data_IF_170087672022
#
_entry.id   IF_170087672022
#
_cell.length_a   1.000
_cell.length_b   1.000
_cell.length_c   1.000
_cell.angle_alpha   90.00
_cell.angle_beta   90.00
_cell.angle_gamma   90.00
#
_symmetry.space_group_name_H-M   'P 1'
#
loop_
_entity.id
_entity.type
_entity.pdbx_description
1 polymer ?
#
# COMPACT_ATOMS: atom_id res chain seq x y z
N UNK A 1 48.09 -35.61 5.32
CA UNK A 1 47.47 -34.90 6.08
C UNK A 1 46.58 -33.57 4.82
N UNK A 2 45.59 -34.02 4.22
CA UNK A 2 45.56 -32.49 3.07
C UNK A 2 44.55 -31.62 3.57
N UNK A 3 45.42 -30.14 4.03
CA UNK A 3 44.75 -29.09 4.74
C UNK A 3 43.70 -28.67 3.45
N UNK A 4 42.31 -28.84 3.88
CA UNK A 4 41.34 -27.76 2.94
C UNK A 4 41.55 -26.46 3.41
N UNK A 5 41.85 -25.50 2.16
CA UNK A 5 42.07 -24.15 1.84
C UNK A 5 40.91 -23.55 2.70
N UNK A 6 41.23 -22.40 3.31
CA UNK A 6 39.91 -21.66 3.83
C UNK A 6 38.95 -21.53 2.94
N UNK A 7 37.81 -21.45 3.75
CA UNK A 7 36.85 -20.95 2.50
C UNK A 7 36.64 -19.34 2.17
N UNK A 8 37.46 -19.02 1.50
CA UNK A 8 37.63 -17.39 1.37
C UNK A 8 35.85 -17.22 1.07
N UNK A 9 35.48 -15.75 1.68
CA UNK A 9 34.61 -15.50 1.07
C UNK A 9 34.34 -14.74 -0.06
N UNK A 10 33.63 -15.27 -1.21
CA UNK A 10 32.96 -14.45 -2.31
C UNK A 10 33.14 -13.17 -2.03
N UNK A 11 33.88 -11.97 -2.36
CA UNK A 11 33.69 -10.59 -2.57
C UNK A 11 32.46 -10.48 -2.89
N UNK A 12 31.88 -9.88 -2.42
CA UNK A 12 30.56 -9.36 -2.62
C UNK A 12 30.44 -8.53 -3.71
N UNK A 13 30.10 -8.82 -4.88
CA UNK A 13 30.22 -7.91 -6.03
C UNK A 13 29.37 -7.36 -5.96
N UNK A 14 29.61 -6.03 -6.34
CA UNK A 14 28.31 -4.54 -6.52
C UNK A 14 27.49 -5.28 -7.33
N UNK A 15 26.34 -5.43 -6.61
CA UNK A 15 25.24 -5.24 -7.42
C UNK A 15 25.40 -4.31 -8.95
N UNK A 16 24.97 -5.42 -10.49
CA UNK A 16 24.77 -4.20 -11.60
C UNK A 16 24.04 -2.71 -11.40
N UNK A 17 24.40 -1.55 -11.69
CA UNK A 17 23.35 -0.64 -12.10
C UNK A 17 22.05 -0.52 -12.36
N UNK A 18 22.05 -1.20 -12.94
CA UNK A 18 20.79 -1.56 -13.49
C UNK A 18 19.63 -2.09 -12.57
N UNK A 19 20.40 -3.41 -11.66
CA UNK A 19 19.84 -4.54 -10.71
C UNK A 19 19.42 -3.25 -9.31
N UNK A 20 20.46 -2.60 -9.41
CA UNK A 20 20.31 -1.69 -8.36
C UNK A 20 19.16 -0.34 -8.53
N UNK A 21 19.15 0.14 -9.83
CA UNK A 21 18.40 0.89 -10.06
C UNK A 21 16.76 0.51 -10.20
N UNK A 22 16.85 -0.96 -10.58
CA UNK A 22 15.58 -1.60 -10.30
C UNK A 22 14.80 -1.39 -9.32
N UNK A 23 16.09 -2.37 -8.24
CA UNK A 23 15.83 -2.28 -6.60
C UNK A 23 15.10 -1.09 -6.06
N UNK A 24 15.74 -0.11 -6.18
CA UNK A 24 15.27 1.82 -5.59
C UNK A 24 13.64 1.65 -6.37
N UNK A 25 13.72 1.60 -7.77
CA UNK A 25 12.22 1.59 -7.89
C UNK A 25 10.80 0.91 -7.59
N UNK A 26 11.71 -0.36 -7.32
CA UNK A 26 10.87 -1.60 -6.22
C UNK A 26 10.50 -0.90 -4.67
N UNK A 27 11.54 -0.50 -4.28
CA UNK A 27 11.25 0.10 -2.93
C UNK A 27 10.32 1.42 -3.39
N UNK A 28 10.29 2.38 -4.10
CA UNK A 28 9.62 3.43 -4.23
C UNK A 28 7.92 2.96 -4.63
N UNK A 29 7.88 1.91 -5.42
CA UNK A 29 6.08 1.73 -5.37
C UNK A 29 6.00 0.89 -4.52
N UNK A 30 6.66 0.45 -3.61
CA UNK A 30 6.26 -0.72 -2.37
C UNK A 30 6.12 0.28 -1.41
N UNK A 31 6.38 1.99 -1.38
CA UNK A 31 6.44 2.52 -0.40
C UNK A 31 5.42 3.00 -0.28
N UNK A 32 5.41 4.12 -1.86
CA UNK A 32 3.57 4.37 -2.80
C UNK A 32 2.00 3.83 -2.34
N UNK A 33 2.66 2.38 -2.32
CA UNK A 33 1.72 1.10 -2.34
C UNK A 33 0.92 1.40 -0.82
N UNK A 34 2.00 1.39 0.53
CA UNK A 34 1.50 0.91 1.43
C UNK A 34 1.11 2.44 2.04
N UNK A 35 1.41 3.60 1.59
CA UNK A 35 1.06 5.20 1.86
C UNK A 35 -0.32 5.07 1.22
N UNK A 36 -0.52 4.23 0.23
CA UNK A 36 -2.36 4.19 -0.70
C UNK A 36 -2.98 3.25 0.37
N UNK A 37 -2.61 1.79 0.87
CA UNK A 37 -3.14 1.15 1.95
C UNK A 37 -3.48 2.24 2.81
N UNK A 38 -2.51 2.23 3.95
CA UNK A 38 -3.25 3.32 4.63
C UNK A 38 -3.70 4.22 4.79
N UNK A 39 -4.21 5.00 3.08
CA UNK A 39 -5.05 6.15 2.99
C UNK A 39 -6.39 5.17 2.86
N UNK A 40 -6.50 4.34 2.55
CA UNK A 40 -7.47 3.55 2.33
C UNK A 40 -8.15 3.02 3.61
N UNK A 41 -7.41 2.17 4.21
CA UNK A 41 -7.62 2.19 5.74
C UNK A 41 -8.02 2.99 6.85
N UNK A 42 -8.02 4.53 6.66
CA UNK A 42 -8.04 5.43 7.05
C UNK A 42 -9.51 6.50 6.84
N UNK A 43 -9.76 5.87 5.12
CA UNK A 43 -10.64 6.41 4.62
C UNK A 43 -12.13 5.47 4.94
N UNK A 44 -11.29 4.15 5.31
CA UNK A 44 -12.47 3.23 5.70
C UNK A 44 -13.11 3.59 6.88
N UNK A 45 -11.86 3.63 8.32
CA UNK A 45 -12.43 4.16 9.49
C UNK A 45 -13.35 5.43 9.45
N UNK A 46 -13.14 6.44 8.63
CA UNK A 46 -14.02 7.61 8.66
C UNK A 46 -15.14 7.29 8.21
N UNK A 47 -15.45 6.50 7.06
CA UNK A 47 -16.60 6.27 6.47
C UNK A 47 -17.25 5.66 7.27
N UNK A 48 -17.25 4.63 8.34
CA UNK A 48 -17.47 3.68 9.32
C UNK A 48 -18.43 4.47 10.68
N UNK A 49 -17.04 5.48 10.86
CA UNK A 49 -17.37 6.60 11.73
C UNK A 49 -18.64 7.52 11.40
N UNK A 50 -18.71 8.23 10.27
CA UNK A 50 -20.03 8.70 9.24
C UNK A 50 -21.18 7.93 9.48
N UNK A 51 -20.85 6.76 9.26
CA UNK A 51 -22.33 5.52 9.13
C UNK A 51 -22.81 5.90 10.23
N UNK A 52 -21.76 5.23 11.63
CA UNK A 52 -22.65 5.21 12.32
C UNK A 52 -23.19 6.40 13.21
N UNK A 53 -22.71 7.68 12.81
CA UNK A 53 -23.37 8.81 13.54
C UNK A 53 -24.56 9.40 12.98
N UNK A 54 -24.64 8.48 11.75
CA UNK A 54 -26.04 8.96 10.44
C UNK A 54 -25.95 10.22 9.69
N UNK A 55 -24.28 10.31 9.49
CA UNK A 55 -24.20 11.79 8.53
C UNK A 55 -24.62 11.84 7.45
N UNK A 56 -24.93 10.46 6.72
CA UNK A 56 -25.63 10.59 5.47
C UNK A 56 -27.22 11.14 5.46
N UNK A 57 -27.67 10.95 6.43
CA UNK A 57 -28.82 10.95 6.96
C UNK A 57 -29.77 12.01 6.75
N UNK A 58 -29.18 13.02 5.64
CA UNK A 58 -28.77 14.49 5.12
C UNK A 58 -30.06 14.02 4.28
N UNK A 59 -31.02 13.46 3.95
CA UNK A 59 -32.18 13.44 2.75
C UNK A 59 -31.33 12.08 2.11
N UNK A 60 -30.34 11.14 2.19
CA UNK A 60 -30.28 10.14 1.20
C UNK A 60 -30.54 8.85 2.15
N UNK A 61 -30.81 8.07 0.99
CA UNK A 61 -31.15 6.76 1.88
C UNK A 61 -30.38 5.61 2.49
N UNK A 62 -28.99 6.11 2.27
CA UNK A 62 -27.78 4.74 2.83
C UNK A 62 -27.09 5.61 2.74
N UNK A 63 -25.95 5.20 3.76
CA UNK A 63 -24.21 5.84 3.39
C UNK A 63 -23.66 5.55 2.10
N UNK A 64 -24.07 3.91 1.30
CA UNK A 64 -23.68 4.41 -0.27
C UNK A 64 -24.29 5.00 -1.17
N UNK A 65 -25.73 5.41 -0.79
CA UNK A 65 -25.95 6.39 -1.76
C UNK A 65 -25.51 8.18 -1.88
N UNK A 66 -25.28 8.25 -0.26
CA UNK A 66 -24.21 9.55 -0.11
C UNK A 66 -22.81 9.29 -0.85
N UNK A 67 -22.37 8.31 -0.22
CA UNK A 67 -20.74 8.12 -1.12
C UNK A 67 -20.87 8.36 -2.88
N UNK A 68 -22.02 7.47 -3.21
CA UNK A 68 -21.78 7.47 -4.58
C UNK A 68 -22.05 9.05 -5.20
N UNK A 69 -22.97 9.70 -4.61
CA UNK A 69 -23.55 11.09 -4.70
C UNK A 69 -22.44 11.84 -4.87
N UNK A 70 -21.45 12.13 -3.17
CA UNK A 70 -20.47 13.01 -3.12
C UNK A 70 -18.93 13.16 -3.26
N UNK A 71 -18.53 11.73 -3.63
CA UNK A 71 -17.23 11.50 -3.98
C UNK A 71 -17.18 9.87 -5.27
N UNK A 72 -18.66 10.01 -5.18
CA UNK A 72 -18.44 9.19 -6.83
C UNK A 72 -17.81 6.99 -6.20
N UNK A 73 -17.93 7.07 -5.41
CA UNK A 73 -17.79 5.60 -4.52
C UNK A 73 -18.90 4.52 -4.64
N UNK A 74 -18.93 4.03 -5.51
CA UNK A 74 -19.97 2.47 -5.87
C UNK A 74 -19.28 1.30 -5.03
N UNK A 75 -20.20 1.15 -3.92
CA UNK A 75 -19.80 -0.61 -3.49
C UNK A 75 -19.82 -1.43 -3.80
N UNK A 76 -19.41 -1.91 -5.42
CA UNK A 76 -19.55 -2.97 -6.38
C UNK A 76 -17.97 -3.03 -7.02
N UNK A 77 -17.41 -1.84 -6.95
CA UNK A 77 -15.91 -2.02 -7.82
C UNK A 77 -14.90 -2.76 -7.39
#
# INVERSE_FOLDING_TARGET
MSIRPPDIPTPLQPTPPRIAELDRLGDEIAELSAHLEAATARLLALIREFDARGGWNTGFRSCAAWLSWRVGLDLGA
#
